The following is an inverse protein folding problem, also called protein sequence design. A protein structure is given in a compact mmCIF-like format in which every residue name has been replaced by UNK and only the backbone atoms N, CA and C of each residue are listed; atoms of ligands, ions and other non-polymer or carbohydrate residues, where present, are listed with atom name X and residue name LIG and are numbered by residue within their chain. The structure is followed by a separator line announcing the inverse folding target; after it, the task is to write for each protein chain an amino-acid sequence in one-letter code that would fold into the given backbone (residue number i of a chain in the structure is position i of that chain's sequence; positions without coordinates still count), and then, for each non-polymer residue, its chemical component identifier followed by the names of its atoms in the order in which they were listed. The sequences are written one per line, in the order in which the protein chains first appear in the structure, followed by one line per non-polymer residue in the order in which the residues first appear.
data_IF_164307916412
#
_entry.id   IF_164307916412
#
_cell.length_a   1.000
_cell.length_b   1.000
_cell.length_c   1.000
_cell.angle_alpha   90.00
_cell.angle_beta   90.00
_cell.angle_gamma   90.00
#
_symmetry.space_group_name_H-M   'P 1'
#
loop_
_entity.id
_entity.type
_entity.pdbx_description
1 polymer ?
#
# COMPACT_ATOMS: atom_id res chain seq x y z
N UNK A 1 4.31 -7.56 -9.03
CA UNK A 1 5.83 -8.14 -9.06
C UNK A 1 6.28 -8.57 -10.03
N UNK A 2 6.90 -8.45 -10.97
CA UNK A 2 7.71 -8.96 -12.03
C UNK A 2 7.78 -10.48 -12.12
N UNK A 3 6.91 -11.19 -13.46
CA UNK A 3 7.03 -12.42 -13.29
C UNK A 3 7.83 -13.00 -14.46
N UNK A 4 9.80 -12.88 -13.71
CA UNK A 4 10.20 -12.70 -14.89
C UNK A 4 11.14 -14.06 -14.39
N UNK A 5 11.62 -14.89 -15.17
CA UNK A 5 12.51 -15.95 -15.22
C UNK A 5 13.67 -15.87 -15.33
N UNK A 6 14.33 -15.50 -13.94
CA UNK A 6 15.75 -15.15 -13.35
C UNK A 6 16.34 -16.28 -13.01
N UNK A 7 17.58 -16.78 -13.56
CA UNK A 7 18.59 -17.72 -12.65
C UNK A 7 19.31 -17.15 -11.82
N UNK A 8 19.70 -15.38 -11.79
CA UNK A 8 21.31 -15.66 -10.98
C UNK A 8 20.41 -13.93 -10.45
N UNK A 9 20.78 -13.51 -9.39
CA UNK A 9 20.31 -12.43 -8.59
C UNK A 9 21.71 -11.94 -7.47
N UNK A 10 22.17 -10.83 -7.84
CA UNK A 10 22.69 -10.20 -6.95
C UNK A 10 22.49 -8.65 -6.74
N UNK A 11 22.82 -8.93 -4.83
CA UNK A 11 22.65 -7.50 -4.39
C UNK A 11 23.86 -7.01 -4.74
N UNK A 12 23.37 -5.21 -4.98
CA UNK A 12 24.32 -4.21 -5.26
C UNK A 12 24.46 -3.65 -3.44
N UNK A 13 23.79 -3.77 -3.27
CA UNK A 13 23.78 -3.04 -1.44
C UNK A 13 23.19 -3.80 -0.74
N UNK A 14 23.57 -4.11 0.43
CA UNK A 14 22.52 -4.81 1.37
C UNK A 14 21.76 -3.95 2.60
N UNK A 15 21.82 -2.56 1.69
CA UNK A 15 21.39 -1.47 2.92
C UNK A 15 20.45 -1.04 1.92
N UNK A 16 18.97 -0.59 2.96
CA UNK A 16 17.67 -0.29 2.40
C UNK A 16 17.32 1.19 4.02
N UNK A 17 16.67 2.08 2.57
CA UNK A 17 15.75 3.27 3.64
C UNK A 17 14.48 2.59 4.02
N UNK A 18 13.97 2.25 5.15
CA UNK A 18 13.21 1.95 5.72
C UNK A 18 11.87 2.72 5.79
N UNK A 19 12.13 3.33 5.38
CA UNK A 19 11.00 5.05 5.55
C UNK A 19 11.08 6.46 6.87
N UNK A 20 12.51 5.58 7.71
CA UNK A 20 12.85 6.39 8.60
C UNK A 20 14.23 6.97 8.55
N UNK A 21 14.79 5.28 8.46
CA UNK A 21 15.93 5.29 8.71
C UNK A 21 16.74 4.48 7.73
N UNK A 22 18.08 4.76 6.72
CA UNK A 22 18.65 3.73 6.24
C UNK A 22 19.61 2.70 7.21
N UNK A 23 18.95 1.00 7.14
CA UNK A 23 19.36 0.17 7.58
C UNK A 23 19.90 -1.27 6.94
N UNK A 24 20.01 -2.19 6.90
CA UNK A 24 20.91 -3.15 6.41
C UNK A 24 19.48 -4.33 6.45
N UNK A 25 19.81 -4.95 5.59
CA UNK A 25 18.61 -5.80 5.29
C UNK A 25 18.77 -6.92 6.48
N UNK A 26 17.37 -7.41 6.54
CA UNK A 26 17.35 -8.51 7.44
C UNK A 26 17.41 -9.95 7.04
N UNK A 27 17.79 -11.28 7.07
CA UNK A 27 17.43 -12.33 6.95
C UNK A 27 16.36 -12.34 6.19
N UNK A 28 15.42 -12.24 6.49
CA UNK A 28 13.86 -12.08 6.15
C UNK A 28 13.88 -11.78 4.20
N UNK A 29 14.10 -10.21 4.73
CA UNK A 29 14.33 -9.42 3.19
C UNK A 29 15.43 -10.02 2.24
N UNK A 30 16.71 -10.43 2.60
CA UNK A 30 17.59 -10.66 1.86
C UNK A 30 17.08 -11.99 0.91
N UNK A 31 16.34 -13.05 2.02
CA UNK A 31 15.90 -14.11 1.45
C UNK A 31 14.56 -13.95 0.62
N UNK A 32 13.92 -13.47 0.55
CA UNK A 32 12.88 -12.67 -0.49
C UNK A 32 13.28 -12.33 -1.68
N UNK A 33 14.83 -11.70 -1.55
CA UNK A 33 15.43 -10.87 -2.63
C UNK A 33 16.04 -12.24 -3.45
N UNK A 34 16.54 -12.76 -2.94
CA UNK A 34 17.62 -14.24 -3.23
C UNK A 34 16.42 -15.21 -4.00
N UNK A 35 15.62 -15.82 -3.26
CA UNK A 35 14.28 -16.33 -3.87
C UNK A 35 13.68 -16.06 -4.97
N UNK A 36 13.84 -15.17 -5.39
CA UNK A 36 13.37 -14.43 -7.09
C UNK A 36 14.51 -15.32 -7.89
N UNK A 37 15.50 -16.20 -7.97
CA UNK A 37 16.80 -16.35 -8.42
C UNK A 37 16.32 -18.29 -8.67
N UNK A 38 16.40 -18.56 -9.87
CA UNK A 38 15.12 -20.42 -9.88
C UNK A 38 14.23 -19.87 -9.52
N UNK A 39 13.24 -20.60 -10.26
CA UNK A 39 11.76 -20.42 -10.31
C UNK A 39 10.58 -22.16 -10.43
N UNK A 40 9.91 -22.33 -9.76
CA UNK A 40 9.49 -23.92 -10.04
C UNK A 40 10.78 -24.76 -9.44
N UNK A 41 11.45 -26.02 -10.41
CA UNK A 41 12.26 -26.91 -10.15
C UNK A 41 13.31 -26.23 -10.73
N UNK A 42 13.78 -25.41 -11.08
CA UNK A 42 14.90 -24.40 -11.60
C UNK A 42 15.93 -23.83 -10.08
N UNK A 43 16.92 -24.58 -9.95
CA UNK A 43 18.04 -24.08 -8.86
C UNK A 43 18.42 -22.51 -9.67
N UNK A 44 18.30 -21.55 -8.26
CA UNK A 44 18.76 -20.19 -9.05
C UNK A 44 20.23 -19.95 -7.93
N UNK A 45 20.80 -18.92 -8.65
CA UNK A 45 22.70 -18.37 -7.59
C UNK A 45 21.59 -16.85 -7.44
N UNK A 46 22.54 -16.92 -6.10
CA UNK A 46 22.74 -15.50 -5.56
C UNK A 46 23.79 -15.16 -4.80
N UNK A 47 24.50 -14.17 -5.19
CA UNK A 47 25.88 -13.73 -4.81
C UNK A 47 25.60 -11.95 -4.46
N UNK A 48 26.13 -11.55 -4.00
CA UNK A 48 27.17 -10.08 -4.22
C UNK A 48 27.83 -9.44 -5.16
N UNK A 49 27.63 -7.83 -5.55
CA UNK A 49 28.56 -7.29 -6.63
C UNK A 49 29.79 -6.80 -6.17
N UNK A 50 30.82 -6.74 -6.46
CA UNK A 50 32.26 -6.39 -5.72
C UNK A 50 32.30 -5.39 -5.31
N UNK A 51 31.54 -4.50 -5.45
CA UNK A 51 31.46 -3.51 -4.58
C UNK A 51 30.42 -2.98 -3.40
N UNK A 52 30.11 -4.63 -3.06
CA UNK A 52 28.91 -4.26 -2.24
C UNK A 52 29.25 -5.39 -0.90
N UNK A 53 29.42 -4.90 0.01
CA UNK A 53 29.72 -6.20 1.19
C UNK A 53 29.33 -7.63 0.93
N UNK A 54 29.63 -8.05 1.68
CA UNK A 54 29.73 -9.24 1.42
C UNK A 54 28.36 -10.37 2.51
N UNK A 55 27.82 -11.63 2.12
CA UNK A 55 27.11 -11.90 2.56
C UNK A 55 27.94 -13.13 3.65
N UNK A 56 27.86 -13.39 4.80
CA UNK A 56 28.80 -14.03 6.31
C UNK A 56 28.23 -15.43 5.05
N UNK A 57 28.33 -16.22 6.15
CA UNK A 57 28.48 -18.14 5.42
C UNK A 57 27.23 -18.41 6.24
N UNK A 58 26.98 -17.58 7.37
CA UNK A 58 25.87 -18.22 8.25
C UNK A 58 24.50 -17.61 7.66
N UNK A 59 24.84 -15.92 6.89
CA UNK A 59 23.74 -15.81 5.96
C UNK A 59 23.25 -16.93 4.68
N UNK A 60 24.41 -17.06 4.31
CA UNK A 60 24.06 -17.65 2.94
C UNK A 60 23.58 -19.34 3.44
N UNK A 61 24.01 -19.90 4.26
CA UNK A 61 23.43 -21.29 4.56
C UNK A 61 21.93 -21.02 5.04
N UNK A 62 21.26 -20.11 5.91
CA UNK A 62 20.26 -20.22 6.47
C UNK A 62 19.11 -19.25 5.07
N UNK A 63 19.56 -19.14 3.94
CA UNK A 63 18.88 -18.71 2.65
C UNK A 63 18.73 -19.67 2.31
N UNK A 64 19.83 -20.47 1.80
CA UNK A 64 19.69 -21.73 1.05
C UNK A 64 18.74 -22.92 1.73
N UNK A 65 19.06 -22.91 3.18
CA UNK A 65 18.16 -23.90 3.68
C UNK A 65 16.76 -23.46 4.26
N UNK A 66 16.40 -22.67 4.01
CA UNK A 66 15.00 -21.85 4.34
C UNK A 66 15.17 -21.35 5.88
N UNK A 67 16.38 -21.62 6.93
CA UNK A 67 16.16 -21.09 7.91
C UNK A 67 16.07 -20.07 8.23
N UNK A 68 15.12 -19.21 7.98
CA UNK A 68 14.51 -17.87 8.81
C UNK A 68 13.87 -18.22 10.10
N UNK A 69 14.40 -16.69 10.53
CA UNK A 69 14.03 -16.54 12.01
C UNK A 69 12.50 -16.49 11.70
N UNK A 70 11.65 -17.00 12.96
CA UNK A 70 10.43 -16.81 13.19
C UNK A 70 9.89 -15.55 13.39
N UNK A 71 8.75 -15.66 13.22
CA UNK A 71 8.10 -13.83 13.68
C UNK A 71 7.55 -13.89 14.99
N UNK A 72 8.23 -13.13 16.08
CA UNK A 72 8.30 -12.98 17.40
C UNK A 72 6.76 -12.00 17.62
N UNK A 73 6.77 -11.08 16.77
CA UNK A 73 5.56 -10.43 17.28
C UNK A 73 4.93 -9.76 15.37
N UNK A 74 3.57 -10.01 15.86
CA UNK A 74 2.83 -9.66 14.60
C UNK A 74 1.81 -8.37 14.55
N UNK A 75 1.99 -7.36 13.71
CA UNK A 75 0.76 -6.04 13.72
C UNK A 75 -0.07 -6.44 13.30
N UNK A 76 -0.97 -5.90 14.86
CA UNK A 76 -2.64 -6.44 14.82
C UNK A 76 -2.93 -5.01 14.78
N UNK A 77 -4.32 -4.59 14.84
CA UNK A 77 -5.53 -3.12 14.64
C UNK A 77 -6.43 -3.78 15.21
N UNK A 78 -7.45 -3.26 16.01
CA UNK A 78 -8.34 -3.75 16.51
C UNK A 78 -9.47 -3.41 15.18
N UNK A 79 -10.39 -4.12 15.13
CA UNK A 79 -11.49 -4.33 13.85
C UNK A 79 -13.00 -3.97 14.20
N UNK A 80 -13.37 -4.37 15.42
CA UNK A 80 -14.42 -3.86 16.25
C UNK A 80 -14.02 -2.03 16.23
N UNK A 81 -14.77 -1.58 15.54
CA UNK A 81 -14.55 -0.19 15.39
C UNK A 81 -15.98 0.78 16.37
N UNK A 82 -15.94 1.24 16.88
CA UNK A 82 -17.32 2.31 17.85
C UNK A 82 -16.98 3.56 16.57
N UNK A 83 -18.28 3.68 15.78
CA UNK A 83 -18.04 5.15 14.99
C UNK A 83 -19.44 5.36 15.39
N UNK A 84 -19.61 5.81 16.65
CA UNK A 84 -21.12 6.30 17.61
C UNK A 84 -20.51 8.27 17.25
N UNK A 85 -19.20 8.64 17.92
CA UNK A 85 -18.53 9.86 17.66
C UNK A 85 -17.04 9.42 17.64
N UNK A 86 -16.10 11.18 17.03
CA UNK A 86 -14.92 10.72 16.71
C UNK A 86 -14.01 10.51 18.07
N UNK A 87 -14.19 10.54 19.34
CA UNK A 87 -13.66 10.05 20.19
C UNK A 87 -13.63 8.79 20.97
N UNK A 88 -15.21 8.10 20.71
CA UNK A 88 -14.90 7.18 20.72
C UNK A 88 -13.96 5.58 19.72
N UNK A 89 -14.41 6.57 18.34
CA UNK A 89 -13.88 5.76 17.44
C UNK A 89 -12.41 6.14 17.42
N UNK A 90 -11.76 6.60 17.49
CA UNK A 90 -10.83 6.90 18.13
C UNK A 90 -9.85 5.81 19.19
N UNK A 91 -10.66 6.30 20.12
CA UNK A 91 -10.11 5.20 21.63
C UNK A 91 -10.42 3.73 20.74
N UNK A 92 -11.21 3.06 19.83
CA UNK A 92 -11.26 1.97 19.55
C UNK A 92 -10.58 1.77 18.89
N UNK A 93 -10.19 2.57 17.85
CA UNK A 93 -8.54 2.68 17.04
C UNK A 93 -7.39 2.10 18.02
N UNK A 94 -7.22 3.05 19.00
CA UNK A 94 -6.41 3.24 19.95
C UNK A 94 -6.32 1.92 20.86
N UNK A 95 -7.19 1.09 20.90
CA UNK A 95 -7.01 -0.26 22.04
C UNK A 95 -5.77 -1.32 21.41
N UNK A 96 -5.11 -1.39 22.74
CA UNK A 96 -4.16 -2.79 22.53
C UNK A 96 -4.33 -3.99 22.77
N UNK A 97 -3.95 -4.88 21.71
CA UNK A 97 -3.66 -5.93 21.59
C UNK A 97 -3.82 -6.92 23.22
N UNK A 98 -4.66 -7.34 23.52
CA UNK A 98 -4.16 -8.88 25.10
C UNK A 98 -3.38 -9.99 24.55
N UNK A 99 -3.02 -10.31 23.69
CA UNK A 99 -2.16 -11.25 23.47
C UNK A 99 -0.65 -10.82 22.86
N UNK A 100 0.40 -11.06 24.23
CA UNK A 100 1.44 -10.29 24.54
C UNK A 100 2.69 -10.73 22.59
N UNK A 101 2.03 -11.44 21.84
CA UNK A 101 2.88 -11.39 20.40
C UNK A 101 2.04 -10.60 19.51
N UNK A 102 1.20 -9.55 20.08
CA UNK A 102 0.28 -9.06 18.98
C UNK A 102 1.45 -7.24 19.30
N UNK A 103 1.52 -6.64 18.36
CA UNK A 103 1.68 -5.14 18.71
C UNK A 103 0.79 -4.54 17.85
N UNK A 104 0.40 -3.51 18.20
CA UNK A 104 -0.16 -2.09 18.07
C UNK A 104 -0.13 -1.90 16.95
N UNK A 105 -0.38 -1.53 15.49
CA UNK A 105 0.31 -0.78 14.02
C UNK A 105 -0.33 0.69 14.65
N UNK A 106 0.87 1.35 14.46
CA UNK A 106 1.14 3.02 14.68
C UNK A 106 1.48 3.42 13.52
N UNK A 107 1.13 4.99 13.78
CA UNK A 107 1.57 5.58 12.16
C UNK A 107 0.72 5.13 10.93
N UNK A 108 0.07 4.71 10.81
CA UNK A 108 -0.23 4.13 10.18
C UNK A 108 -1.22 5.60 8.87
N UNK A 109 -0.68 5.24 7.19
CA UNK A 109 -1.30 6.63 6.28
C UNK A 109 -2.75 6.96 6.74
N UNK A 110 -3.41 5.59 6.71
CA UNK A 110 -5.04 6.15 7.01
C UNK A 110 -5.77 6.32 8.37
N UNK A 111 -4.97 5.95 9.39
CA UNK A 111 -4.79 6.45 10.54
C UNK A 111 -4.36 8.45 10.64
N UNK A 112 -3.57 8.40 10.36
CA UNK A 112 -3.03 9.83 9.68
C UNK A 112 -3.50 10.86 9.00
N UNK A 113 -4.45 10.42 8.29
CA UNK A 113 -4.96 10.96 7.36
C UNK A 113 -6.24 11.30 8.24
N UNK A 114 -6.69 10.20 8.36
CA UNK A 114 -8.34 10.60 9.42
C UNK A 114 -8.11 11.44 10.72
N UNK A 115 -7.26 11.67 11.56
CA UNK A 115 -6.77 12.31 12.27
C UNK A 115 -6.82 13.77 11.90
N UNK A 116 -6.02 14.03 10.58
CA UNK A 116 -6.08 14.76 9.77
C UNK A 116 -7.37 15.96 9.76
N UNK A 117 -8.29 15.11 8.98
CA UNK A 117 -9.29 15.65 8.65
C UNK A 117 -10.27 15.80 10.30
N UNK A 118 -10.61 14.93 11.01
CA UNK A 118 -10.93 14.96 12.61
C UNK A 118 -10.79 16.71 13.00
N UNK A 119 -9.15 16.79 13.08
CA UNK A 119 -8.60 17.68 13.57
C UNK A 119 -8.98 19.24 13.02
N UNK A 120 -8.98 19.61 11.39
CA UNK A 120 -8.96 20.11 10.73
C UNK A 120 -10.64 20.89 10.81
N UNK A 121 -11.20 19.84 11.20
CA UNK A 121 -12.70 19.20 10.94
C UNK A 121 -13.20 19.34 12.17
N UNK A 122 -12.89 20.05 13.33
CA UNK A 122 -13.34 19.62 14.55
C UNK A 122 -14.74 19.79 14.68
N UNK A 123 -15.38 21.12 13.63
CA UNK A 123 -15.96 22.15 13.80
C UNK A 123 -17.37 21.54 12.77
N UNK A 124 -16.68 20.76 11.74
CA UNK A 124 -17.35 20.13 10.19
C UNK A 124 -18.36 18.93 10.90
N UNK A 125 -20.13 19.26 11.09
CA UNK A 125 -20.91 18.05 11.31
C UNK A 125 -20.65 17.21 9.92
N UNK A 126 -20.50 17.25 8.98
CA UNK A 126 -20.44 16.31 8.06
C UNK A 126 -19.59 14.99 8.10
N UNK A 127 -18.13 14.96 8.51
CA UNK A 127 -17.02 13.92 9.03
C UNK A 127 -17.88 13.38 9.91
N UNK A 128 -18.51 14.14 11.28
CA UNK A 128 -19.22 13.33 12.39
C UNK A 128 -20.02 12.55 12.12
N UNK A 129 -20.99 12.90 11.20
CA UNK A 129 -22.37 12.46 10.59
C UNK A 129 -21.62 11.54 9.49
N UNK A 130 -20.76 10.79 9.13
CA UNK A 130 -20.35 9.87 8.25
C UNK A 130 -19.12 9.47 8.79
N UNK A 131 -18.77 9.36 9.87
CA UNK A 131 -17.30 8.62 10.39
C UNK A 131 -16.91 7.10 9.81
N UNK A 132 -17.96 6.68 9.38
CA UNK A 132 -17.24 5.02 8.71
C UNK A 132 -16.99 5.11 7.51
N UNK A 133 -17.58 5.82 6.67
CA UNK A 133 -17.50 6.40 5.20
C UNK A 133 -16.21 7.66 5.06
N UNK A 134 -15.38 8.38 5.92
CA UNK A 134 -14.57 9.18 6.52
C UNK A 134 -13.47 8.31 6.67
N UNK A 135 -13.90 6.92 7.54
CA UNK A 135 -12.75 5.83 7.84
C UNK A 135 -12.65 4.84 6.59
N UNK A 136 -13.62 4.65 5.60
CA UNK A 136 -13.40 3.86 4.28
C UNK A 136 -13.09 4.68 3.79
N UNK A 137 -12.95 5.87 3.34
CA UNK A 137 -12.06 6.69 2.10
C UNK A 137 -10.46 7.31 2.68
N UNK A 138 -10.11 7.41 4.31
CA UNK A 138 -8.87 7.48 4.63
C UNK A 138 -8.21 6.27 4.74
N UNK A 139 -8.70 4.88 3.86
CA UNK A 139 -8.00 3.67 3.47
C UNK A 139 -7.55 3.80 2.07
N UNK A 140 -8.08 4.95 1.39
CA UNK A 140 -7.44 4.79 -0.36
C UNK A 140 -5.92 4.47 -0.12
N UNK A 141 -5.00 3.45 -0.71
CA UNK A 141 -3.75 3.64 -0.61
C UNK A 141 -3.24 4.46 -1.55
N UNK A 142 -1.89 4.81 -0.94
CA UNK A 142 -0.80 5.62 -1.93
C UNK A 142 0.04 5.54 -1.93
N UNK A 143 -0.15 4.36 -3.79
CA UNK A 143 0.99 3.75 -3.82
C UNK A 143 1.90 4.34 -4.77
N UNK A 144 1.47 5.92 -5.13
CA UNK A 144 1.99 6.50 -6.13
C UNK A 144 3.44 7.56 -4.69
N UNK A 145 3.23 7.23 -3.59
CA UNK A 145 3.46 7.77 -2.62
C UNK A 145 3.24 9.06 -2.73
N UNK A 146 2.45 10.40 -2.87
CA UNK A 146 2.15 11.56 -3.08
C UNK A 146 2.49 12.15 -2.04
N UNK A 147 3.11 13.66 -1.99
CA UNK A 147 2.76 14.52 -0.85
C UNK A 147 1.96 14.43 -0.32
N UNK A 148 1.89 14.53 0.95
CA UNK A 148 0.69 14.14 2.07
C UNK A 148 -0.22 15.01 1.64
N UNK A 149 -0.10 16.10 1.81
CA UNK A 149 -1.17 16.76 1.32
C UNK A 149 -2.05 16.84 -0.36
N UNK A 150 -1.56 16.11 -1.20
CA UNK A 150 -2.31 15.27 -2.04
C UNK A 150 -3.19 14.13 -2.10
N UNK A 151 -2.10 13.62 -1.26
CA UNK A 151 -3.28 12.35 -0.98
C UNK A 151 -4.31 12.61 -0.08
N UNK A 152 -4.12 13.66 0.72
CA UNK A 152 -5.08 14.44 1.49
C UNK A 152 -6.81 15.05 0.63
N UNK A 153 -6.03 15.44 -0.26
CA UNK A 153 -6.62 16.31 -1.48
C UNK A 153 -7.60 15.38 -1.92
N UNK A 154 -6.93 13.85 -2.57
CA UNK A 154 -7.85 13.25 -3.06
C UNK A 154 -8.81 12.12 -2.55
N UNK A 155 -8.27 11.83 -1.15
CA UNK A 155 -9.32 11.42 -0.05
C UNK A 155 -10.61 12.20 0.11
N UNK A 156 -10.24 13.52 0.83
CA UNK A 156 -11.64 14.54 0.41
C UNK A 156 -12.64 14.88 -0.54
N UNK A 157 -12.29 14.73 -2.23
CA UNK A 157 -12.43 15.27 -3.02
C UNK A 157 -13.68 13.61 -2.98
N UNK A 158 -13.16 12.19 -3.13
CA UNK A 158 -14.14 11.18 -2.70
C UNK A 158 -14.89 11.09 -2.06
N UNK A 159 -14.25 11.61 -0.68
CA UNK A 159 -15.47 11.66 0.38
C UNK A 159 -16.42 12.52 0.06
N UNK A 160 -16.20 14.18 -0.19
CA UNK A 160 -17.49 14.79 -0.52
C UNK A 160 -17.87 14.27 -2.00
N UNK A 161 -17.83 12.98 -3.04
CA UNK A 161 -18.51 12.96 -3.54
C UNK A 161 -19.43 11.86 -3.13
N UNK A 162 -19.23 10.94 -1.99
CA UNK A 162 -19.71 10.12 -1.56
C UNK A 162 -21.30 10.94 -0.56
N UNK A 163 -21.04 11.85 0.09
CA UNK A 163 -21.38 12.80 0.66
C UNK A 163 -22.67 13.64 -0.21
N UNK A 164 -22.38 13.77 -1.17
CA UNK A 164 -23.49 14.44 -2.10
C UNK A 164 -24.62 13.81 -2.08
N UNK A 165 -25.60 14.24 -2.63
CA UNK A 165 -27.36 13.72 -3.03
C UNK A 165 -27.11 12.20 -3.60
N UNK A 166 -25.95 12.35 -4.83
CA UNK A 166 -25.46 11.23 -5.56
C UNK A 166 -24.95 10.05 -4.96
N UNK A 167 -23.94 10.57 -4.13
CA UNK A 167 -23.99 9.47 -3.05
C UNK A 167 -22.69 8.42 -3.47
N UNK A 168 -22.37 9.30 -5.10
CA UNK A 168 -21.22 8.13 -5.71
C UNK A 168 -20.50 9.32 -6.47
N UNK A 169 -19.29 8.47 -6.76
CA UNK A 169 -18.23 9.43 -7.54
C UNK A 169 -18.67 9.51 -9.03
N UNK A 170 -18.70 10.62 -9.48
CA UNK A 170 -19.29 10.74 -11.03
C UNK A 170 -18.07 10.08 -11.90
N UNK A 171 -18.69 9.18 -13.18
CA UNK A 171 -18.11 8.77 -14.28
C UNK A 171 -16.71 9.65 -14.80
N UNK A 172 -16.98 11.30 -15.37
CA UNK A 172 -16.74 12.43 -15.54
C UNK A 172 -15.26 12.26 -15.14
N UNK A 173 -15.38 12.10 -13.56
CA UNK A 173 -14.08 12.19 -12.60
C UNK A 173 -13.09 11.14 -12.37
N UNK A 174 -13.49 9.78 -12.74
CA UNK A 174 -13.02 8.65 -12.91
C UNK A 174 -12.18 9.14 -14.35
N UNK A 175 -12.95 9.22 -15.53
CA UNK A 175 -12.23 9.37 -16.64
C UNK A 175 -10.74 10.78 -16.89
N UNK A 176 -10.60 11.66 -15.95
CA UNK A 176 -9.89 12.39 -16.13
C UNK A 176 -8.84 11.81 -15.04
N UNK A 177 -8.81 10.66 -13.90
CA UNK A 177 -7.86 10.72 -13.62
C UNK A 177 -7.73 9.11 -13.92
N UNK A 178 -8.32 8.70 -14.69
CA UNK A 178 -7.66 7.27 -16.10
C UNK A 178 -6.55 8.04 -17.13
N UNK A 179 -7.06 9.45 -17.65
CA UNK A 179 -6.86 9.83 -18.66
C UNK A 179 -5.17 9.71 -19.03
N UNK A 180 -4.60 9.25 -19.92
CA UNK A 180 -3.22 8.65 -20.70
C UNK A 180 -2.43 8.08 -19.88
N UNK A 181 -3.08 6.83 -18.73
CA UNK A 181 -2.83 5.86 -18.20
C UNK A 181 -2.45 4.99 -18.73
N UNK A 182 -3.10 4.61 -20.01
CA UNK A 182 -3.06 3.54 -20.59
C UNK A 182 -1.88 3.26 -21.87
N UNK A 183 -0.78 4.41 -21.66
CA UNK A 183 0.50 4.12 -22.64
C UNK A 183 1.39 3.40 -21.82
N UNK A 184 1.55 2.05 -22.71
CA UNK A 184 2.71 1.34 -22.40
C UNK A 184 4.19 1.61 -22.58
N UNK A 185 4.39 3.29 -23.29
CA UNK A 185 5.74 3.29 -23.70
C UNK A 185 6.21 4.62 -22.82
N UNK A 186 7.32 4.73 -22.64
CA UNK A 186 7.81 5.91 -21.81
C UNK A 186 9.21 4.91 -20.86
N UNK A 187 9.96 6.02 -19.82
CA UNK A 187 10.69 5.52 -18.98
C UNK A 187 10.09 4.20 -17.41
N UNK A 188 10.91 3.51 -16.89
CA UNK A 188 10.43 3.15 -16.31
C UNK A 188 9.86 3.98 -14.87
N UNK A 189 10.25 4.82 -14.82
CA UNK A 189 9.58 5.62 -13.86
C UNK A 189 8.61 6.21 -14.04
N UNK A 190 8.30 6.79 -15.06
CA UNK A 190 6.42 7.02 -15.84
C UNK A 190 6.18 5.70 -15.70
N UNK A 191 6.40 4.93 -16.04
CA UNK A 191 5.43 3.61 -16.16
C UNK A 191 5.09 3.52 -14.77
N UNK A 192 5.78 2.77 -13.77
CA UNK A 192 5.66 2.92 -12.37
C UNK A 192 4.86 3.70 -11.34
N UNK A 193 4.95 5.00 -12.23
CA UNK A 193 4.13 6.07 -11.81
C UNK A 193 2.76 5.79 -12.25
N UNK A 194 2.54 5.64 -13.66
CA UNK A 194 0.94 4.89 -14.16
C UNK A 194 0.15 4.28 -13.33
N UNK A 195 1.28 3.17 -13.17
CA UNK A 195 0.57 1.55 -12.49
C UNK A 195 0.79 2.07 -11.08
N UNK A 196 1.25 2.59 -10.49
CA UNK A 196 0.94 3.15 -8.81
C UNK A 196 -0.06 4.24 -9.09
N UNK A 197 -0.88 4.93 -10.25
CA UNK A 197 -1.73 5.70 -10.15
C UNK A 197 -3.33 4.74 -10.54
N UNK A 198 -3.08 4.21 -11.65
CA UNK A 198 -3.95 2.82 -11.97
C UNK A 198 -4.39 2.35 -10.61
N UNK A 199 -3.07 1.50 -9.73
CA UNK A 199 -3.85 0.82 -8.44
C UNK A 199 -4.77 1.50 -7.62
N UNK A 200 -4.04 3.26 -7.28
CA UNK A 200 -5.17 3.38 -6.71
C UNK A 200 -6.39 3.99 -6.91
N UNK A 201 -6.78 3.85 -8.07
CA UNK A 201 -8.40 4.23 -8.86
C UNK A 201 -8.67 2.52 -8.72
N UNK A 202 -8.21 1.63 -9.29
CA UNK A 202 -8.74 0.02 -9.12
C UNK A 202 -8.88 0.07 -7.74
N UNK A 203 -8.17 0.52 -7.15
CA UNK A 203 -9.11 0.02 -5.44
C UNK A 203 -10.14 0.82 -5.09
N UNK A 204 -10.40 1.94 -5.43
CA UNK A 204 -11.74 3.35 -5.51
C UNK A 204 -12.94 2.49 -6.15
N UNK A 205 -12.45 1.86 -7.35
CA UNK A 205 -13.33 1.58 -8.61
C UNK A 205 -13.61 -0.37 -8.09
N UNK A 206 -12.96 -0.82 -6.75
CA UNK A 206 -13.52 -1.61 -6.79
C UNK A 206 -14.57 -2.06 -5.29
N UNK A 207 -14.69 -0.42 -4.75
CA UNK A 207 -15.09 -0.12 -3.75
C UNK A 207 -17.33 -0.26 -3.56
N UNK A 208 -17.93 -1.22 -3.74
CA UNK A 208 -19.38 -0.84 -3.60
C UNK A 208 -19.65 -0.06 -3.61
N UNK A 209 -20.21 0.23 -4.80
CA UNK A 209 -21.47 1.79 -4.74
C UNK A 209 -20.34 3.00 -5.00
N UNK A 210 -19.61 2.84 -4.85
CA UNK A 210 -18.46 4.26 -4.93
C UNK A 210 -18.40 5.04 -6.04
N UNK A 211 -18.41 4.21 -7.17
CA UNK A 211 -18.62 4.94 -8.46
C UNK A 211 -19.68 4.28 -9.26
N UNK A 212 -20.25 5.41 -10.43
CA UNK A 212 -21.06 5.47 -11.13
C UNK A 212 -20.64 4.53 -12.79
N UNK A 213 -20.88 2.75 -12.65
CA UNK A 213 -20.74 2.12 -13.82
C UNK A 213 -18.99 1.16 -12.91
N UNK A 214 -19.50 1.35 -12.12
CA UNK A 214 -17.93 0.68 -10.85
C UNK A 214 -17.64 -0.99 -12.22
N UNK A 215 -18.58 -1.65 -12.45
CA UNK A 215 -17.81 -2.85 -13.30
C UNK A 215 -17.15 -2.46 -14.70
N UNK A 216 -17.50 -1.35 -14.89
CA UNK A 216 -17.11 -1.00 -16.45
C UNK A 216 -15.62 -0.31 -15.70
N UNK A 217 -15.10 0.38 -14.64
CA UNK A 217 -14.24 1.14 -14.37
C UNK A 217 -13.69 -0.04 -13.59
N UNK A 218 -13.85 -1.04 -13.28
CA UNK A 218 -12.78 -2.30 -12.45
C UNK A 218 -12.56 -2.89 -13.84
N UNK A 219 -12.92 -3.05 -14.71
CA UNK A 219 -12.55 -3.93 -15.91
C UNK A 219 -11.72 -2.77 -16.95
N UNK A 220 -11.37 -1.52 -17.10
CA UNK A 220 -11.00 -0.91 -17.73
C UNK A 220 -9.95 -0.65 -16.53
N UNK A 221 -9.37 -0.28 -15.57
CA UNK A 221 -8.35 -0.51 -14.44
C UNK A 221 -7.29 -1.76 -14.33
N UNK A 222 -8.29 -2.81 -14.70
CA UNK A 222 -7.37 -4.14 -14.68
C UNK A 222 -6.61 -4.17 -16.03
N UNK A 223 -7.14 -3.76 -17.27
CA UNK A 223 -6.86 -3.79 -18.57
C UNK A 223 -5.53 -3.20 -18.60
N UNK A 224 -5.54 -1.46 -18.38
CA UNK A 224 -4.76 -0.61 -17.87
C UNK A 224 -3.37 -1.64 -17.02
N UNK A 225 -4.07 -1.71 -15.93
CA UNK A 225 -2.95 -2.38 -14.84
C UNK A 225 -1.66 -3.84 -15.95
N UNK A 226 -2.83 -4.78 -16.75
CA UNK A 226 -2.32 -5.89 -17.82
C UNK A 226 -1.49 -5.22 -18.93
N UNK A 227 -1.60 -3.88 -18.93
CA UNK A 227 -0.40 -3.38 -20.07
C UNK A 227 1.05 -2.82 -19.10
N UNK A 228 0.37 -2.38 -18.47
CA UNK A 228 1.65 -1.79 -17.43
C UNK A 228 2.62 -2.42 -16.61
N UNK A 229 2.02 -3.84 -16.40
CA UNK A 229 3.01 -4.78 -15.30
C UNK A 229 3.42 -6.03 -16.72
#
# INVERSE_FOLDING_TARGET
GLNMDINEIYFTNLKKFDGKKTRRLNLIEMSQIAGRAGRFRNDGKFGTTGDCENLNSDEIEKIEKHQLPGTKMIYWRNSNLNFENPEKFIASLELKPTKKNLLRTIDSLDESVLRHFLKKGANNILYHKNLELLWECCQIPDFEKKAYGQHINTVDKVFQFLTTRKKRIPSIFMKEQLNGLEKDHGNIDLLSHRLSTVRTWSYVANKRNWVENSDYWVQLTKNIEDKLS
#
